data_IF_389313491023
#
_entry.id   IF_389313491023
#
_cell.length_a   1.000
_cell.length_b   1.000
_cell.length_c   1.000
_cell.angle_alpha   90.00
_cell.angle_beta   90.00
_cell.angle_gamma   90.00
#
_symmetry.space_group_name_H-M   'P 1'
#
loop_
_entity.id
_entity.type
_entity.pdbx_description
1 polymer ?
#
# COMPACT_ATOMS: atom_id res chain seq x y z
N UNK A 1 3.33 35.45 12.27
CA UNK A 1 4.37 34.48 11.48
C UNK A 1 4.24 33.49 11.63
N UNK A 2 2.79 32.72 10.86
CA UNK A 2 2.88 31.09 11.23
C UNK A 2 3.44 30.41 10.11
N UNK A 3 3.51 29.25 9.81
CA UNK A 3 3.16 27.70 10.33
C UNK A 3 4.62 26.70 9.84
N UNK A 4 4.16 25.30 10.46
CA UNK A 4 5.21 24.76 10.24
C UNK A 4 5.22 23.43 11.50
N UNK A 5 4.19 23.20 11.90
CA UNK A 5 3.85 22.05 12.92
C UNK A 5 2.52 21.86 12.86
N UNK A 6 2.75 20.40 12.83
CA UNK A 6 1.02 19.63 12.43
C UNK A 6 0.89 18.97 11.37
N UNK A 7 1.77 18.05 10.55
CA UNK A 7 1.36 17.26 9.63
C UNK A 7 1.59 15.36 9.76
N UNK A 8 2.47 15.08 10.66
CA UNK A 8 3.00 13.81 10.67
C UNK A 8 1.96 12.77 11.47
N UNK A 9 1.25 13.32 12.45
CA UNK A 9 0.36 12.51 13.53
C UNK A 9 -1.32 12.34 12.32
N UNK A 10 -1.15 13.55 11.71
CA UNK A 10 -2.54 12.95 11.12
C UNK A 10 -2.50 12.28 9.69
N UNK A 11 -0.86 12.70 8.72
CA UNK A 11 -0.90 11.13 8.25
C UNK A 11 -0.74 9.91 7.87
N UNK A 12 -0.24 9.63 9.42
CA UNK A 12 -0.84 7.83 9.82
C UNK A 12 -2.10 7.87 9.69
N UNK A 13 -2.71 8.37 10.23
CA UNK A 13 -4.07 8.03 10.72
C UNK A 13 -5.55 8.22 9.39
N UNK A 14 -4.73 9.14 8.63
CA UNK A 14 -5.02 9.62 7.31
C UNK A 14 -4.91 8.18 6.03
N UNK A 15 -3.97 7.38 6.25
CA UNK A 15 -3.26 6.57 5.51
C UNK A 15 -4.39 5.40 5.55
N UNK A 16 -5.14 5.26 6.99
CA UNK A 16 -5.68 3.92 7.38
C UNK A 16 -7.10 4.21 6.68
N UNK A 17 -7.40 4.94 6.27
CA UNK A 17 -8.68 5.88 5.83
C UNK A 17 -8.69 6.22 4.27
N UNK A 18 -7.87 5.33 3.56
CA UNK A 18 -7.54 5.44 2.71
C UNK A 18 -8.47 4.28 1.51
N UNK A 19 -8.82 4.67 0.12
CA UNK A 19 -8.84 3.24 -0.85
C UNK A 19 -7.62 2.93 -1.03
N UNK A 20 -7.53 1.73 -0.52
CA UNK A 20 -5.97 1.28 -1.04
C UNK A 20 -6.55 0.60 -2.30
N UNK A 21 -5.21 0.66 -3.15
CA UNK A 21 -5.54 -0.23 -4.13
C UNK A 21 -4.21 -0.95 -4.76
N UNK A 22 -3.72 -2.42 -5.84
CA UNK A 22 -3.12 -2.52 -6.53
C UNK A 22 -3.14 -3.21 -7.81
N UNK A 23 -2.30 -2.60 -8.68
CA UNK A 23 -2.66 -2.85 -10.13
C UNK A 23 -1.65 -4.81 -10.17
N UNK A 24 -2.30 -5.70 -10.79
CA UNK A 24 -1.41 -6.53 -11.30
C UNK A 24 -1.61 -6.94 -12.65
N UNK A 25 -1.04 -7.12 -13.03
CA UNK A 25 -0.36 -6.89 -15.17
C UNK A 25 -0.12 -8.29 -15.19
N UNK A 26 -0.97 -8.59 -16.21
CA UNK A 26 -0.95 -10.62 -16.56
C UNK A 26 -0.53 -10.42 -18.20
N UNK A 27 0.33 -11.36 -18.75
CA UNK A 27 0.25 -11.34 -20.33
C UNK A 27 -0.97 -11.87 -20.86
N UNK A 28 -1.20 -11.37 -21.61
CA UNK A 28 -2.96 -12.48 -22.17
C UNK A 28 -2.24 -12.32 -23.70
N UNK A 29 -1.39 -11.91 -24.49
CA UNK A 29 -1.66 -11.99 -26.09
C UNK A 29 -0.18 -11.34 -26.47
N UNK A 30 0.59 -11.26 -27.56
CA UNK A 30 1.63 -10.57 -28.15
C UNK A 30 1.15 -9.66 -28.01
N UNK A 31 0.01 -8.98 -27.96
CA UNK A 31 -0.60 -7.11 -28.45
C UNK A 31 -1.62 -6.71 -27.32
N UNK A 32 -1.87 -8.05 -26.24
CA UNK A 32 -2.38 -7.25 -25.41
C UNK A 32 -1.98 -8.02 -23.74
N UNK A 33 -2.41 -7.41 -23.04
CA UNK A 33 -2.48 -7.74 -21.54
C UNK A 33 -3.60 -7.15 -20.91
N UNK A 34 -3.85 -8.46 -20.11
CA UNK A 34 -4.89 -7.99 -18.25
C UNK A 34 -4.17 -6.96 -17.65
N UNK A 35 -5.18 -6.07 -17.55
CA UNK A 35 -5.11 -5.47 -16.22
C UNK A 35 -6.20 -5.29 -14.87
N UNK A 36 -5.55 -6.41 -13.85
CA UNK A 36 -6.10 -6.08 -12.86
C UNK A 36 -6.34 -5.39 -11.78
N UNK A 37 -6.75 -4.58 -11.30
CA UNK A 37 -6.82 -3.40 -9.99
C UNK A 37 -7.84 -3.84 -8.93
N UNK A 38 -6.65 -4.40 -8.07
CA UNK A 38 -7.48 -4.66 -6.69
C UNK A 38 -8.01 -3.80 -5.65
N UNK A 39 -8.70 -3.23 -4.98
CA UNK A 39 -8.56 -2.41 -4.17
C UNK A 39 -9.96 -2.25 -3.34
N UNK A 40 -9.59 -1.37 -1.97
CA UNK A 40 -10.13 -1.68 -0.41
C UNK A 40 -11.06 -0.67 -0.28
N UNK A 41 -12.06 -0.54 -0.11
CA UNK A 41 -12.82 0.98 0.49
C UNK A 41 -13.46 0.50 1.86
N UNK A 42 -12.97 1.34 2.61
CA UNK A 42 -13.20 1.63 4.01
C UNK A 42 -14.96 1.98 4.24
N UNK A 43 -15.47 0.68 4.60
CA UNK A 43 -16.83 0.80 4.97
C UNK A 43 -17.48 2.45 5.42
N UNK A 44 -17.05 3.61 6.17
CA UNK A 44 -17.05 4.85 5.97
C UNK A 44 -16.90 5.69 5.16
N UNK A 45 -16.25 5.44 3.76
CA UNK A 45 -16.59 6.03 2.63
C UNK A 45 -17.91 6.36 1.73
N UNK A 46 -18.87 4.96 1.97
CA UNK A 46 -19.98 4.81 1.40
C UNK A 46 -20.84 4.51 2.22
N UNK A 47 -22.09 5.21 1.60
CA UNK A 47 -23.54 5.81 1.93
C UNK A 47 -24.20 4.82 2.23
N UNK A 48 -24.88 4.00 3.20
CA UNK A 48 -25.67 3.54 3.45
C UNK A 48 -27.22 3.57 2.96
N UNK A 49 -27.84 2.87 2.27
CA UNK A 49 -29.16 2.85 2.31
C UNK A 49 -29.82 1.82 2.42
N UNK A 50 -31.04 1.79 2.96
CA UNK A 50 -32.06 0.70 3.88
C UNK A 50 -33.03 0.51 2.67
N UNK A 51 -33.04 -0.79 2.43
CA UNK A 51 -34.25 -1.71 1.84
C UNK A 51 -34.66 -2.86 2.77
N UNK A 52 -35.72 -2.99 2.56
CA UNK A 52 -36.78 -4.02 3.66
C UNK A 52 -35.63 -3.98 4.57
N UNK A 53 -35.61 -3.70 5.51
CA UNK A 53 -34.76 -3.62 7.23
C UNK A 53 -33.27 -4.06 6.48
N UNK A 54 -32.87 -4.00 5.46
CA UNK A 54 -30.97 -4.31 5.24
C UNK A 54 -30.54 -3.11 4.79
N UNK A 55 -29.45 -3.28 5.15
CA UNK A 55 -28.46 -1.98 4.70
C UNK A 55 -27.82 -2.33 3.49
N UNK A 56 -27.97 -1.73 1.99
CA UNK A 56 -26.70 -1.80 1.10
C UNK A 56 -25.88 -0.55 0.79
N UNK A 57 -24.94 -0.90 0.52
CA UNK A 57 -24.36 -0.27 -0.27
C UNK A 57 -24.09 0.01 -2.01
N UNK A 58 -24.30 0.64 -2.49
CA UNK A 58 -24.22 1.13 -3.91
C UNK A 58 -22.99 2.06 -4.91
N UNK A 59 -21.84 1.46 -5.67
CA UNK A 59 -21.27 2.18 -5.89
C UNK A 59 -20.92 2.12 -7.44
N UNK A 60 -20.04 2.39 -8.54
CA UNK A 60 -19.96 2.87 -9.38
C UNK A 60 -18.35 2.67 -9.66
N UNK A 61 -17.45 1.51 -10.00
CA UNK A 61 -16.26 1.48 -10.18
C UNK A 61 -15.87 2.22 -12.11
N UNK A 62 -15.07 3.32 -12.13
CA UNK A 62 -15.53 3.61 -13.66
C UNK A 62 -13.23 3.69 -13.98
N UNK A 63 -13.42 2.49 -15.26
CA UNK A 63 -11.99 2.39 -15.36
C UNK A 63 -11.84 2.98 -17.32
N UNK A 64 -10.34 4.14 -17.28
CA UNK A 64 -10.47 4.52 -18.78
C UNK A 64 -9.01 4.64 -18.54
N UNK A 65 -8.56 3.97 -19.76
CA UNK A 65 -7.13 3.43 -20.32
C UNK A 65 -6.44 4.46 -21.43
N UNK A 66 -5.07 4.78 -21.37
CA UNK A 66 -4.96 5.61 -22.45
C UNK A 66 -3.35 5.54 -23.06
N UNK A 67 -3.14 6.24 -23.65
CA UNK A 67 -1.89 5.83 -24.92
C UNK A 67 -1.22 7.12 -24.47
N UNK A 68 0.64 7.25 -24.71
CA UNK A 68 1.22 8.29 -23.82
C UNK A 68 1.11 10.12 -24.90
N UNK A 69 0.06 9.49 -25.82
CA UNK A 69 -0.20 10.96 -26.64
C UNK A 69 -1.81 11.53 -25.85
N UNK A 70 -2.52 10.62 -24.69
CA UNK A 70 -3.48 11.07 -24.04
C UNK A 70 -4.58 10.42 -24.78
N UNK A 71 -4.55 9.48 -26.12
CA UNK A 71 -5.81 9.46 -26.64
C UNK A 71 -6.63 7.90 -25.34
N UNK A 72 -7.68 7.83 -25.17
CA UNK A 72 -8.38 6.66 -24.67
C UNK A 72 -7.97 5.81 -25.69
N UNK A 73 -7.38 4.36 -25.12
CA UNK A 73 -7.88 3.48 -25.95
C UNK A 73 -8.47 2.51 -25.58
N UNK A 74 -9.48 2.07 -24.42
CA UNK A 74 -10.67 1.69 -23.73
C UNK A 74 -11.15 2.18 -22.31
N UNK A 75 -12.35 1.79 -22.31
CA UNK A 75 -13.02 1.97 -21.27
C UNK A 75 -13.86 1.15 -20.90
N UNK A 76 -14.01 1.25 -19.14
CA UNK A 76 -15.52 0.17 -18.93
C UNK A 76 -15.99 0.82 -17.60
N UNK A 77 -16.78 0.34 -16.91
CA UNK A 77 -17.45 0.53 -15.95
C UNK A 77 -18.54 -0.76 -15.41
N UNK A 78 -18.48 -0.19 -13.70
CA UNK A 78 -18.67 -1.55 -12.73
C UNK A 78 -19.78 -1.32 -12.00
N UNK A 79 -21.24 -1.52 -11.95
CA UNK A 79 -22.39 -1.13 -11.07
C UNK A 79 -22.24 -2.13 -9.70
N UNK A 80 -22.25 -2.00 -8.93
CA UNK A 80 -22.25 -2.90 -7.43
C UNK A 80 -23.00 -2.52 -6.39
N UNK A 81 -23.44 -3.60 -5.41
CA UNK A 81 -24.74 -3.25 -4.45
C UNK A 81 -24.07 -4.69 -3.82
N UNK A 82 -24.26 -4.28 -2.84
CA UNK A 82 -23.74 -5.10 -1.61
C UNK A 82 -24.00 -4.58 -0.43
N UNK A 83 -25.08 -5.93 0.30
CA UNK A 83 -25.25 -6.02 1.85
C UNK A 83 -23.84 -5.30 2.56
N UNK A 84 -24.43 -3.99 3.74
CA UNK A 84 -23.51 -3.78 4.25
C UNK A 84 -23.80 -4.26 5.60
N UNK A 85 -22.05 -5.19 5.48
CA UNK A 85 -22.09 -5.69 6.67
C UNK A 85 -20.78 -4.72 7.60
N UNK A 86 -20.24 -5.19 8.24
CA UNK A 86 -18.95 -4.53 9.29
C UNK A 86 -18.36 -4.04 8.86
N UNK A 87 -17.63 -4.77 7.09
CA UNK A 87 -16.02 -5.12 6.93
C UNK A 87 -16.20 -4.05 5.93
N UNK A 88 -14.95 -3.76 5.01
CA UNK A 88 -14.36 -3.15 4.43
C UNK A 88 -14.95 -3.88 3.33
N UNK A 89 -15.04 -3.29 2.00
CA UNK A 89 -15.25 -3.94 0.64
C UNK A 89 -14.02 -4.20 0.16
N UNK A 90 -13.91 -5.50 0.25
CA UNK A 90 -12.75 -5.80 -1.02
C UNK A 90 -13.33 -6.14 -2.64
N UNK A 91 -12.47 -5.25 -3.48
CA UNK A 91 -13.30 -5.71 -4.89
C UNK A 91 -11.77 -5.62 -5.62
N UNK A 92 -12.32 -6.17 -7.07
CA UNK A 92 -11.62 -5.83 -8.02
C UNK A 92 -12.05 -5.45 -9.81
N UNK A 93 -11.76 -4.28 -10.71
CA UNK A 93 -12.03 -4.72 -11.92
C UNK A 93 -10.75 -5.11 -12.89
N UNK A 94 -11.60 -5.59 -14.13
CA UNK A 94 -10.08 -6.63 -14.70
C UNK A 94 -10.62 -5.93 -16.27
N UNK A 95 -10.07 -5.83 -16.92
CA UNK A 95 -9.40 -5.48 -18.45
C UNK A 95 -8.80 -5.48 -19.21
N UNK A 96 -8.95 -6.38 -20.77
CA UNK A 96 -7.94 -6.54 -21.60
C UNK A 96 -7.42 -4.72 -22.03
N UNK A 97 -6.05 -4.87 -21.98
CA UNK A 97 -5.63 -3.56 -22.85
C UNK A 97 -4.47 -3.94 -23.64
N UNK A 98 -4.34 -2.93 -24.78
CA UNK A 98 -3.48 -3.20 -25.43
C UNK A 98 -1.65 -2.76 -24.95
N UNK A 99 -0.91 -3.72 -25.21
CA UNK A 99 0.26 -3.48 -24.68
C UNK A 99 1.14 -2.16 -24.71
N UNK A 100 0.56 -1.57 -25.62
CA UNK A 100 0.75 0.14 -25.85
C UNK A 100 0.13 1.29 -25.34
N UNK A 101 -0.21 0.48 -23.93
CA UNK A 101 -1.38 1.35 -22.61
C UNK A 101 -0.21 1.48 -21.98
N UNK A 102 -0.47 3.36 -21.54
CA UNK A 102 0.87 4.03 -20.56
C UNK A 102 0.06 4.70 -19.52
N UNK A 103 -0.97 4.72 -18.90
CA UNK A 103 -1.43 5.03 -17.83
C UNK A 103 -3.18 4.25 -17.84
N UNK A 104 -3.68 4.39 -16.57
CA UNK A 104 -4.71 4.28 -16.42
C UNK A 104 -5.43 5.42 -15.48
N UNK A 105 -6.71 6.26 -15.59
CA UNK A 105 -7.53 6.50 -14.95
C UNK A 105 -8.93 6.05 -14.35
N UNK A 106 -8.60 5.43 -12.46
CA UNK A 106 -9.65 5.34 -11.94
C UNK A 106 -10.13 6.08 -11.09
N UNK A 107 -11.41 5.66 -11.33
CA UNK A 107 -12.51 6.83 -10.51
C UNK A 107 -13.58 5.37 -9.71
N UNK A 108 -13.83 6.13 -8.50
CA UNK A 108 -15.29 5.40 -7.57
C UNK A 108 -16.52 6.32 -7.07
N UNK A 109 -17.19 6.10 -7.19
CA UNK A 109 -18.68 6.90 -7.19
C UNK A 109 -19.31 5.97 -6.58
N UNK A 110 -19.66 6.96 -5.27
CA UNK A 110 -21.20 6.62 -4.75
C UNK A 110 -22.58 6.95 -5.39
N UNK A 111 -22.93 6.19 -5.78
CA UNK A 111 -24.28 5.85 -6.38
C UNK A 111 -25.42 6.84 -5.39
N UNK A 112 -25.25 6.89 -3.80
CA UNK A 112 -25.70 7.94 -3.51
C UNK A 112 -25.01 9.21 -2.88
N UNK A 113 -24.21 9.36 -2.88
CA UNK A 113 -23.34 10.39 -2.66
C UNK A 113 -22.25 11.04 -3.38
N UNK A 114 -21.14 11.07 -3.77
CA UNK A 114 -19.97 12.08 -4.56
C UNK A 114 -19.01 10.93 -5.30
N UNK A 115 -18.12 11.59 -5.69
CA UNK A 115 -16.81 10.83 -5.95
C UNK A 115 -16.18 10.39 -4.50
N UNK A 116 -15.80 9.24 -4.48
CA UNK A 116 -15.52 8.93 -3.35
C UNK A 116 -13.47 8.37 -3.61
N UNK A 117 -13.13 8.08 -4.51
CA UNK A 117 -11.59 7.89 -4.92
C UNK A 117 -12.20 8.22 -6.72
N UNK A 118 -10.66 9.02 -6.76
CA UNK A 118 -9.58 9.32 -8.25
C UNK A 118 -8.02 8.77 -7.79
N UNK A 119 -7.69 8.13 -9.12
CA UNK A 119 -6.85 7.91 -9.13
C UNK A 119 -5.74 8.10 -10.57
N UNK A 120 -5.00 8.19 -10.79
CA UNK A 120 -4.54 8.24 -12.54
C UNK A 120 -3.52 7.45 -11.74
N UNK A 121 -2.61 6.60 -12.62
CA UNK A 121 -1.70 5.90 -12.73
C UNK A 121 -1.32 5.21 -13.76
N UNK A 122 1.00 5.49 -13.85
CA UNK A 122 0.93 4.81 -15.36
C UNK A 122 0.66 2.77 -15.31
N UNK A 123 0.89 2.15 -16.13
CA UNK A 123 0.57 1.07 -16.45
C UNK A 123 1.55 0.55 -16.78
N UNK A 124 2.70 -0.90 -15.60
CA UNK A 124 3.44 -1.60 -15.85
C UNK A 124 2.85 -2.28 -17.48
N UNK A 125 4.21 -2.00 -17.93
CA UNK A 125 4.88 -2.44 -19.09
C UNK A 125 4.91 -4.11 -19.24
N UNK A 126 4.17 -5.28 -19.47
CA UNK A 126 4.69 -6.24 -19.25
C UNK A 126 5.35 -6.80 -20.28
N UNK A 127 7.40 -6.78 -20.35
CA UNK A 127 7.68 -7.25 -21.15
C UNK A 127 8.70 -8.78 -20.66
N UNK A 128 9.03 -8.78 -19.59
CA UNK A 128 9.75 -9.94 -19.14
C UNK A 128 9.35 -10.18 -17.34
N UNK A 129 8.61 -9.55 -17.02
CA UNK A 129 8.09 -10.00 -15.33
C UNK A 129 7.07 -9.16 -15.42
N UNK A 130 5.66 -9.71 -15.26
CA UNK A 130 4.08 -9.82 -15.17
C UNK A 130 3.52 -10.39 -13.50
N UNK A 131 2.56 -10.14 -13.25
CA UNK A 131 1.70 -10.73 -12.41
C UNK A 131 2.11 -10.49 -10.63
N UNK A 132 3.20 -8.93 -10.87
CA UNK A 132 4.11 -8.86 -9.30
C UNK A 132 2.98 -8.46 -8.67
N UNK A 133 2.92 -9.01 -7.02
CA UNK A 133 2.28 -8.78 -6.19
C UNK A 133 3.30 -8.87 -4.93
N UNK A 134 2.76 -7.99 -4.17
CA UNK A 134 4.09 -7.71 -2.41
C UNK A 134 3.08 -7.42 -1.58
N UNK A 135 3.42 -7.46 -0.17
CA UNK A 135 3.14 -7.65 0.93
C UNK A 135 4.20 -7.24 1.68
N UNK A 136 4.36 -6.67 3.26
CA UNK A 136 5.05 -6.60 3.94
C UNK A 136 4.71 -7.07 4.91
N UNK A 137 5.48 -8.32 5.77
CA UNK A 137 5.35 -9.00 6.44
C UNK A 137 6.58 -8.54 8.31
N UNK A 138 6.27 -7.76 9.29
CA UNK A 138 7.31 -7.45 9.66
C UNK A 138 8.29 -6.52 9.09
N UNK A 139 9.34 -6.58 9.15
CA UNK A 139 10.66 -6.45 8.23
C UNK A 139 11.01 -6.90 7.04
N UNK A 140 10.09 -8.03 6.23
CA UNK A 140 10.49 -8.69 5.00
C UNK A 140 9.29 -8.09 3.83
N UNK A 141 9.78 -7.60 2.57
CA UNK A 141 8.79 -7.18 1.71
C UNK A 141 9.28 -8.36 1.24
N UNK A 142 7.84 -9.07 1.11
CA UNK A 142 8.01 -10.51 -0.19
C UNK A 142 7.48 -9.64 -1.17
N UNK A 143 7.81 -10.08 -2.44
CA UNK A 143 7.51 -10.22 -3.53
C UNK A 143 7.34 -11.59 -4.38
N UNK A 144 6.08 -12.26 -5.00
CA UNK A 144 6.00 -12.70 -5.84
C UNK A 144 5.47 -12.43 -7.51
N UNK A 145 6.16 -12.87 -8.51
CA UNK A 145 6.20 -13.12 -9.88
C UNK A 145 6.12 -13.56 -10.98
N UNK A 146 5.58 -13.60 -11.69
CA UNK A 146 6.12 -14.70 -13.31
C UNK A 146 7.29 -13.70 -13.97
N UNK A 147 8.25 -14.60 -14.21
CA UNK A 147 9.14 -14.21 -15.39
C UNK A 147 8.73 -14.78 -16.54
N UNK A 148 8.54 -13.82 -17.60
CA UNK A 148 8.17 -14.64 -19.12
C UNK A 148 9.59 -14.11 -19.72
N UNK A 149 10.45 -15.10 -20.18
CA UNK A 149 11.47 -15.46 -20.76
C UNK A 149 11.92 -16.51 -21.97
N UNK A 150 10.18 -16.61 -22.89
CA UNK A 150 10.18 -18.22 -23.63
C UNK A 150 11.50 -18.14 -24.17
N UNK A 151 12.29 -17.36 -24.67
CA UNK A 151 13.16 -17.23 -25.53
C UNK A 151 14.95 -17.01 -25.19
N UNK A 152 14.45 -16.74 -23.66
CA UNK A 152 16.14 -17.07 -22.87
C UNK A 152 16.61 -15.46 -23.57
N UNK A 153 15.94 -14.55 -23.74
CA UNK A 153 16.61 -13.25 -23.87
C UNK A 153 17.33 -12.38 -22.59
N UNK A 154 17.08 -13.06 -21.49
CA UNK A 154 17.63 -12.17 -20.56
C UNK A 154 17.83 -13.05 -19.63
N UNK A 155 19.49 -12.76 -19.02
CA UNK A 155 20.03 -13.78 -17.97
C UNK A 155 19.65 -13.48 -16.49
N UNK A 156 19.28 -12.19 -16.38
CA UNK A 156 19.04 -11.36 -14.54
C UNK A 156 18.17 -10.47 -14.69
N UNK A 157 18.08 -10.28 -13.42
CA UNK A 157 16.99 -9.03 -12.59
C UNK A 157 17.58 -8.63 -11.57
N UNK A 158 17.88 -7.25 -11.27
CA UNK A 158 18.78 -6.40 -10.05
C UNK A 158 17.11 -6.04 -9.79
N UNK A 159 16.78 -5.82 -8.34
CA UNK A 159 15.79 -5.55 -7.70
C UNK A 159 16.42 -4.31 -6.84
N UNK A 160 16.39 -3.24 -6.57
CA UNK A 160 16.66 -1.78 -6.35
C UNK A 160 15.75 -1.10 -5.44
N UNK A 161 15.78 -0.89 -3.76
CA UNK A 161 15.04 0.02 -3.55
C UNK A 161 15.84 0.77 -2.16
N UNK A 162 15.86 1.96 -2.10
CA UNK A 162 16.46 2.66 -1.09
C UNK A 162 18.08 2.04 -0.44
N UNK A 163 18.72 1.61 -1.07
CA UNK A 163 20.13 1.18 -0.80
C UNK A 163 20.45 -0.42 -0.53
N UNK A 164 19.06 -0.98 -0.79
CA UNK A 164 19.05 -2.26 -0.66
C UNK A 164 18.62 -3.00 -2.15
N UNK A 165 19.69 -4.42 -2.53
CA UNK A 165 20.02 -4.46 -3.87
C UNK A 165 19.88 -6.46 -3.94
N UNK A 166 18.93 -6.61 -4.90
CA UNK A 166 19.11 -7.90 -4.74
C UNK A 166 19.12 -8.29 -6.38
N UNK A 167 20.05 -9.07 -6.90
CA UNK A 167 20.10 -9.56 -7.77
C UNK A 167 19.50 -11.36 -8.13
N UNK A 168 18.95 -11.52 -8.96
CA UNK A 168 18.45 -12.82 -9.55
C UNK A 168 18.63 -13.16 -10.97
N UNK A 169 19.28 -14.48 -11.34
CA UNK A 169 19.65 -14.86 -12.34
C UNK A 169 18.08 -15.47 -13.10
N UNK A 170 18.13 -15.63 -14.37
CA UNK A 170 16.84 -15.74 -14.61
C UNK A 170 17.00 -17.03 -15.81
N UNK A 171 16.42 -18.11 -16.31
CA UNK A 171 16.07 -19.05 -16.91
C UNK A 171 15.84 -19.03 -18.68
N UNK A 172 15.73 -19.86 -19.24
CA UNK A 172 14.60 -19.72 -20.53
C UNK A 172 13.09 -20.46 -19.88
N UNK A 173 11.98 -20.02 -20.61
CA UNK A 173 10.75 -20.19 -20.06
C UNK A 173 10.15 -19.26 -19.20
N UNK A 174 8.81 -19.62 -19.09
CA UNK A 174 7.48 -18.82 -18.33
C UNK A 174 7.25 -19.33 -17.20
N UNK A 175 7.48 -18.86 -15.97
CA UNK A 175 7.57 -19.49 -14.88
C UNK A 175 7.23 -18.26 -13.30
N UNK A 176 6.74 -18.83 -12.54
CA UNK A 176 6.54 -17.99 -11.24
C UNK A 176 8.02 -17.94 -10.37
N UNK A 177 8.26 -17.01 -9.60
CA UNK A 177 9.51 -16.68 -8.87
C UNK A 177 8.93 -16.04 -7.86
N UNK A 178 9.78 -15.78 -6.45
CA UNK A 178 9.40 -14.73 -5.40
C UNK A 178 10.68 -14.41 -4.85
N UNK A 179 11.03 -13.23 -4.46
CA UNK A 179 12.37 -12.24 -3.88
C UNK A 179 11.44 -12.04 -2.32
N UNK A 180 12.59 -12.07 -1.25
CA UNK A 180 12.55 -11.55 0.06
C UNK A 180 13.59 -10.45 0.57
N UNK A 181 12.72 -8.79 0.21
CA UNK A 181 13.90 -7.72 1.10
C UNK A 181 13.64 -7.52 2.19
N UNK A 182 14.81 -7.48 2.82
CA UNK A 182 14.70 -7.01 4.25
C UNK A 182 14.87 -5.46 4.61
N UNK A 183 13.72 -5.10 5.01
CA UNK A 183 12.89 -3.09 4.78
C UNK A 183 13.52 -2.86 6.27
N UNK A 184 13.57 -3.67 7.48
CA UNK A 184 13.60 -3.24 8.60
C UNK A 184 13.92 -1.93 9.11
N UNK A 185 14.89 -1.87 8.35
CA UNK A 185 15.87 0.11 8.62
C UNK A 185 15.37 1.11 7.72
N UNK A 186 13.89 0.32 6.56
CA UNK A 186 13.45 1.63 6.14
C UNK A 186 12.80 2.14 7.08
N UNK A 187 11.85 3.72 7.16
CA UNK A 187 10.76 4.38 7.45
C UNK A 187 9.66 4.25 6.96
N UNK A 188 8.03 4.32 7.71
CA UNK A 188 7.02 4.47 7.16
C UNK A 188 7.26 5.43 5.94
N UNK A 189 7.31 5.20 4.56
CA UNK A 189 7.03 6.24 3.58
C UNK A 189 6.89 6.07 2.38
N UNK A 190 6.41 6.08 1.45
CA UNK A 190 6.38 5.92 -0.14
C UNK A 190 7.34 5.44 -0.48
N UNK A 191 7.95 4.48 -0.99
CA UNK A 191 9.38 4.28 -1.54
C UNK A 191 8.79 3.77 -3.32
N UNK A 192 10.04 3.64 -4.22
CA UNK A 192 10.09 2.92 -5.41
C UNK A 192 10.92 1.74 -5.70
N UNK A 193 10.40 0.52 -6.18
CA UNK A 193 11.15 -0.46 -6.24
C UNK A 193 11.67 -0.51 -7.77
N UNK A 194 12.46 -0.31 -7.79
CA UNK A 194 13.03 -0.58 -9.51
C UNK A 194 13.70 -1.98 -9.40
N UNK A 195 13.29 -2.55 -10.74
CA UNK A 195 13.70 -4.04 -11.58
C UNK A 195 14.07 -3.48 -12.10
N UNK A 196 15.84 -3.92 -12.37
CA UNK A 196 16.43 -3.61 -14.16
C UNK A 196 16.37 -4.74 -14.25
N UNK A 197 16.05 -5.25 -16.02
CA UNK A 197 16.54 -6.34 -16.43
C UNK A 197 17.43 -6.38 -17.33
N UNK A 198 18.49 -7.46 -17.16
CA UNK A 198 19.68 -7.56 -18.13
C UNK A 198 19.84 -8.21 -19.24
N UNK A 199 20.34 -8.54 -20.14
CA UNK A 199 21.16 -9.73 -21.34
C UNK A 199 22.25 -9.04 -21.54
N UNK A 200 23.18 -10.11 -21.33
CA UNK A 200 24.26 -10.30 -21.72
C UNK A 200 24.87 -8.58 -20.81
N UNK A 201 24.84 -8.95 -19.88
CA UNK A 201 25.19 -7.21 -18.88
C UNK A 201 25.05 -6.26 -19.06
N UNK A 202 24.02 -6.04 -20.49
CA UNK A 202 23.40 -4.52 -20.62
C UNK A 202 22.10 -4.81 -20.06
N UNK A 203 21.47 -3.41 -19.30
CA UNK A 203 20.49 -3.39 -19.33
C UNK A 203 19.92 -2.99 -20.80
N UNK A 204 18.35 -3.81 -20.28
CA UNK A 204 17.13 -3.91 -21.94
C UNK A 204 16.03 -3.47 -21.30
N UNK A 205 15.64 -3.13 -20.03
CA UNK A 205 14.35 -2.67 -19.33
C UNK A 205 14.36 -2.00 -18.31
N UNK A 206 13.50 -1.49 -17.60
CA UNK A 206 13.65 -0.96 -16.42
C UNK A 206 11.90 -0.96 -15.64
N UNK A 207 11.69 -1.45 -14.64
CA UNK A 207 10.37 -1.47 -14.34
C UNK A 207 10.43 -0.76 -12.76
N UNK A 208 9.63 0.24 -12.44
CA UNK A 208 9.27 0.70 -10.70
C UNK A 208 7.52 0.23 -10.48
N UNK A 209 8.12 0.08 -9.07
CA UNK A 209 6.85 -0.65 -8.46
C UNK A 209 6.74 0.32 -7.39
N UNK A 210 5.83 0.94 -7.07
CA UNK A 210 5.41 1.78 -5.76
C UNK A 210 5.13 0.65 -4.74
N UNK A 211 6.19 0.80 -3.70
CA UNK A 211 5.78 0.32 -2.33
C UNK A 211 5.46 1.06 -1.33
N UNK A 212 4.55 0.88 -0.25
CA UNK A 212 4.10 1.78 0.61
C UNK A 212 4.66 1.00 1.90
N UNK A 213 5.61 1.74 2.77
CA UNK A 213 5.82 0.63 4.12
C UNK A 213 5.05 1.71 5.00
N UNK A 214 3.87 1.02 5.68
CA UNK A 214 3.55 1.13 6.55
C UNK A 214 3.22 0.79 8.02
N UNK A 215 3.82 0.79 9.23
CA UNK A 215 3.99 0.09 10.79
C UNK A 215 3.35 0.68 11.33
N UNK A 216 2.85 0.01 12.55
CA UNK A 216 2.24 0.80 13.91
C UNK A 216 3.73 1.66 14.23
N UNK A 217 3.61 2.91 14.99
CA UNK A 217 4.83 3.45 15.49
C UNK A 217 5.67 2.84 16.60
N UNK A 218 5.09 1.87 17.06
CA UNK A 218 6.03 0.77 17.99
C UNK A 218 6.71 -0.40 17.19
N UNK A 219 6.56 -0.12 16.12
CA UNK A 219 7.26 -1.28 15.15
C UNK A 219 8.04 -0.63 14.24
N UNK A 220 8.11 0.83 13.96
CA UNK A 220 9.11 1.66 13.37
C UNK A 220 9.79 2.58 14.46
N UNK A 221 11.01 2.33 14.40
CA UNK A 221 12.56 2.87 15.56
C UNK A 221 12.17 4.33 15.54
N UNK A 222 12.35 5.44 14.35
CA UNK A 222 12.52 6.59 13.99
C UNK A 222 10.78 6.97 15.67
N UNK A 223 9.73 6.44 14.77
CA UNK A 223 8.26 7.00 15.75
C UNK A 223 8.23 6.82 17.14
N UNK A 224 9.17 5.29 17.32
CA UNK A 224 8.84 4.94 18.79
C UNK A 224 9.73 5.71 19.59
N UNK A 225 11.06 6.48 19.25
CA UNK A 225 11.64 6.97 19.86
C UNK A 225 10.89 8.31 19.98
N UNK A 226 10.78 8.72 18.77
CA UNK A 226 10.28 10.54 18.97
C UNK A 226 9.30 10.29 20.01
N UNK A 227 8.44 9.54 19.94
CA UNK A 227 7.08 9.39 20.74
C UNK A 227 7.11 9.00 22.55
N UNK A 228 8.72 7.85 22.63
CA UNK A 228 8.94 7.89 23.97
C UNK A 228 9.71 9.58 24.30
N UNK A 229 10.69 9.91 23.34
CA UNK A 229 11.19 11.45 23.74
C UNK A 229 9.60 12.07 24.55
N UNK A 230 8.93 12.28 23.31
CA UNK A 230 7.68 13.26 23.90
C UNK A 230 7.40 13.33 25.32
N UNK A 231 7.11 12.17 26.17
CA UNK A 231 6.46 11.92 27.55
C UNK A 231 7.07 12.20 28.66
N UNK A 232 8.66 13.15 28.16
CA UNK A 232 9.11 13.74 29.66
C UNK A 232 8.22 14.62 29.91
N UNK A 233 6.83 14.93 29.71
CA UNK A 233 6.19 16.21 30.21
C UNK A 233 5.73 15.08 32.01
N UNK A 234 5.31 14.07 31.32
CA UNK A 234 4.26 12.97 32.61
C UNK A 234 5.33 11.79 32.70
N UNK A 235 6.18 11.36 31.93
CA UNK A 235 6.71 10.16 32.52
C UNK A 235 8.45 10.64 33.36
N UNK A 236 8.54 9.62 33.77
CA UNK A 236 10.10 9.53 35.23
C UNK A 236 10.79 9.22 34.47
N UNK A 237 12.20 10.01 34.50
CA UNK A 237 13.68 9.12 33.76
C UNK A 237 14.05 7.83 33.34
N UNK A 238 13.24 6.84 34.79
CA UNK A 238 13.25 5.61 34.56
C UNK A 238 12.46 4.71 33.58
N UNK A 239 10.89 6.04 33.49
CA UNK A 239 10.09 4.58 32.53
C UNK A 239 10.41 4.96 31.17
N UNK A 240 10.96 6.31 31.09
CA UNK A 240 11.73 6.58 29.75
C UNK A 240 12.85 5.80 29.27
N UNK A 241 13.75 5.31 29.98
CA UNK A 241 14.82 4.68 29.80
C UNK A 241 14.33 3.01 29.47
N UNK A 242 13.62 2.94 29.96
CA UNK A 242 12.72 1.30 30.14
C UNK A 242 11.97 1.53 28.79
N UNK A 243 11.61 2.64 28.64
CA UNK A 243 10.43 2.22 26.91
C UNK A 243 11.56 2.44 25.93
N UNK A 244 12.81 3.03 26.08
CA UNK A 244 13.68 3.26 24.95
C UNK A 244 14.41 1.96 24.87
N UNK A 245 15.05 1.22 25.79
CA UNK A 245 15.65 0.03 25.73
C UNK A 245 14.76 -1.54 25.81
N UNK A 246 13.72 -1.08 24.91
CA UNK A 246 12.60 -2.42 25.26
C UNK A 246 12.70 -2.75 24.08
N UNK A 247 12.72 -4.03 23.59
CA UNK A 247 12.98 -4.56 22.21
C UNK A 247 11.27 -4.66 21.70
N UNK A 248 11.52 -4.53 20.29
CA UNK A 248 10.30 -4.13 19.86
C UNK A 248 9.23 -4.89 19.70
N UNK A 249 9.09 -6.09 20.05
CA UNK A 249 8.33 -7.07 20.53
C UNK A 249 7.82 -6.86 21.38
N UNK A 250 8.05 -6.26 22.79
CA UNK A 250 7.44 -6.10 23.73
C UNK A 250 6.99 -4.45 23.80
N UNK A 251 7.01 -3.53 22.53
CA UNK A 251 6.52 -2.05 22.46
C UNK A 251 5.69 -1.72 22.75
N UNK A 252 4.58 -2.57 22.32
CA UNK A 252 3.14 -2.02 22.23
C UNK A 252 2.51 -2.77 23.53
N UNK A 253 2.66 -3.57 24.54
CA UNK A 253 2.61 -4.25 25.58
C UNK A 253 2.94 -3.06 26.93
N UNK A 254 4.08 -3.00 26.70
CA UNK A 254 4.81 -1.44 27.46
C UNK A 254 4.07 0.20 27.62
N UNK A 255 3.49 0.25 25.80
CA UNK A 255 3.21 1.42 25.88
C UNK A 255 1.95 1.45 26.35
N UNK A 256 0.97 0.74 26.36
CA UNK A 256 -0.34 0.21 26.84
C UNK A 256 -0.27 0.54 28.88
N UNK A 257 0.63 -0.53 28.72
CA UNK A 257 0.53 -0.42 30.83
C UNK A 257 1.13 0.93 31.10
N UNK A 258 1.99 1.69 29.99
CA UNK A 258 2.36 3.09 30.62
C UNK A 258 1.32 3.48 30.68
N UNK A 259 0.93 3.59 29.43
CA UNK A 259 -0.79 4.90 30.05
C UNK A 259 -1.52 4.49 30.60
N UNK A 260 -2.25 2.90 30.70
CA UNK A 260 -2.76 2.41 31.85
C UNK A 260 -2.45 3.25 33.28
N UNK A 261 -1.39 3.21 33.36
CA UNK A 261 -0.89 3.42 34.91
C UNK A 261 -1.03 5.19 34.95
N UNK A 262 -1.19 6.19 33.58
CA UNK A 262 -0.94 7.52 33.59
C UNK A 262 -2.46 7.90 33.28
N UNK A 263 -3.92 7.25 33.11
CA UNK A 263 -4.76 7.67 32.80
C UNK A 263 -5.57 7.29 34.15
N UNK A 264 -6.02 8.31 33.93
CA UNK A 264 -7.20 8.38 35.55
C UNK A 264 -8.69 7.55 35.31
N UNK A 265 -8.98 7.65 34.56
CA UNK A 265 -10.24 7.02 33.84
C UNK A 265 -10.00 5.39 33.17
N UNK A 266 -9.25 4.42 33.61
CA UNK A 266 -9.06 3.23 32.50
C UNK A 266 -9.96 2.02 31.69
N UNK A 267 -11.08 2.81 32.69
CA UNK A 267 -12.51 1.37 32.08
C UNK A 267 -12.86 1.92 30.43
N UNK A 268 -12.03 3.00 29.30
CA UNK A 268 -12.48 2.82 28.31
C UNK A 268 -11.49 1.97 27.60
N UNK A 269 -12.04 1.47 25.92
CA UNK A 269 -11.54 0.66 25.66
C UNK A 269 -9.93 1.29 25.04
N UNK A 270 -10.20 2.79 24.69
CA UNK A 270 -9.31 3.85 24.01
C UNK A 270 -8.66 4.65 25.50
N UNK A 271 -7.52 4.92 25.42
CA UNK A 271 -6.75 5.76 26.39
C UNK A 271 -6.81 6.95 25.68
N UNK A 272 -8.25 7.96 26.36
CA UNK A 272 -8.34 8.86 25.48
C UNK A 272 -7.84 10.01 26.11
N UNK A 273 -6.86 9.95 27.27
CA UNK A 273 -5.73 10.74 27.81
C UNK A 273 -4.54 10.71 26.77
N UNK A 274 -3.79 9.26 26.91
CA UNK A 274 -3.13 9.69 25.50
C UNK A 274 -3.25 10.10 24.14
N UNK A 275 -4.50 10.08 23.67
CA UNK A 275 -5.13 10.92 22.23
C UNK A 275 -4.90 12.51 22.42
N UNK A 276 -5.49 12.77 23.87
CA UNK A 276 -5.42 13.99 23.92
C UNK A 276 -3.91 14.66 24.30
N UNK A 277 -2.74 13.29 24.81
CA UNK A 277 -1.31 14.41 25.25
C UNK A 277 -1.34 14.52 24.02
N UNK A 278 -0.88 13.62 22.63
CA UNK A 278 -0.05 14.20 21.14
C UNK A 278 -1.17 14.74 20.66
N UNK A 279 -2.53 15.36 20.88
CA UNK A 279 -3.31 16.24 20.13
C UNK A 279 -2.84 17.49 19.95
N UNK A 280 -2.34 17.84 21.12
CA UNK A 280 -1.85 18.99 22.05
C UNK A 280 -0.52 19.55 20.92
#
# INVERSE_FOLDING_TARGET
KSKGEKEEGKMIFFLLLQIEWQTINRPYSDIEQELVIYFSIPREKLKHVVKDSLFYVEYESQLKVYDEQNNQLIGDFWEVKRLSDTLDIHDSVKILIPKKSSYFHLKIVDLHASQVFNITEKILKINYIGNIKWDIINDTLRLTFIIINPEGSIDSMLFSMNGIEQAIPTKTGTYDDSLSLMVGGLLNDNYTLKVVVFSKSEKIDEIQIPIIISRPFYLDEFTWLLKVNQLKYIATSSEIKDLKGTARVYRDSLWRAFWKQHDPTPNTEYNEKEVEYFER
#
